data_IF_847310364480
#
_entry.id   IF_847310364480
#
_cell.length_a   1.000
_cell.length_b   1.000
_cell.length_c   1.000
_cell.angle_alpha   90.00
_cell.angle_beta   90.00
_cell.angle_gamma   90.00
#
_symmetry.space_group_name_H-M   'P 1'
#
loop_
_entity.id
_entity.type
_entity.pdbx_description
1 polymer ?
#
# COMPACT_ATOMS: atom_id res chain seq x y z
N UNK A 1 -10.89 37.86 -32.67
CA UNK A 1 -11.15 36.43 -32.77
C UNK A 1 -9.46 35.38 -32.98
N UNK A 2 -8.78 35.73 -33.62
CA UNK A 2 -7.12 35.29 -33.02
C UNK A 2 -6.54 35.10 -31.45
N UNK A 3 -6.87 36.18 -30.66
CA UNK A 3 -6.37 36.20 -29.61
C UNK A 3 -6.85 35.23 -28.65
N UNK A 4 -7.72 34.70 -28.69
CA UNK A 4 -8.66 33.81 -27.43
C UNK A 4 -8.56 32.27 -28.29
N UNK A 5 -7.93 32.23 -29.07
CA UNK A 5 -7.51 30.99 -29.43
C UNK A 5 -6.38 30.80 -28.84
N UNK A 6 -5.38 31.54 -28.63
CA UNK A 6 -4.25 31.05 -27.69
C UNK A 6 -4.32 30.48 -26.29
N UNK A 7 -5.89 31.25 -25.55
CA UNK A 7 -6.00 31.12 -24.00
C UNK A 7 -6.49 29.78 -24.15
N UNK A 8 -7.27 29.40 -25.12
CA UNK A 8 -7.80 27.95 -25.24
C UNK A 8 -6.93 26.90 -25.41
N UNK A 9 -6.07 27.41 -25.77
CA UNK A 9 -5.20 25.71 -25.97
C UNK A 9 -3.94 25.88 -24.72
N UNK A 10 -4.03 27.11 -24.11
CA UNK A 10 -3.04 27.19 -22.67
C UNK A 10 -3.92 26.34 -21.73
N UNK A 11 -5.32 26.08 -21.19
CA UNK A 11 -5.86 25.58 -20.56
C UNK A 11 -6.45 24.02 -21.19
N UNK A 12 -5.90 23.55 -22.52
CA UNK A 12 -5.90 22.32 -22.72
C UNK A 12 -4.85 21.63 -22.25
N UNK A 13 -3.39 21.82 -22.20
CA UNK A 13 -2.20 21.02 -22.06
C UNK A 13 -2.16 21.50 -19.86
N UNK A 14 -3.17 21.78 -19.23
CA UNK A 14 -3.16 21.86 -18.19
C UNK A 14 -3.95 20.89 -17.59
N UNK A 15 -5.31 20.35 -18.50
CA UNK A 15 -5.96 19.41 -17.67
C UNK A 15 -5.35 17.54 -17.90
N UNK A 16 -4.10 17.42 -19.32
CA UNK A 16 -3.70 15.96 -19.69
C UNK A 16 -2.60 16.11 -18.22
N UNK A 17 -2.13 16.66 -17.86
CA UNK A 17 -0.92 16.20 -16.68
C UNK A 17 -1.11 15.37 -15.35
N UNK A 18 -2.82 15.57 -15.31
CA UNK A 18 -2.84 15.16 -13.69
C UNK A 18 -3.77 13.62 -13.40
N UNK A 19 -3.50 12.70 -14.56
CA UNK A 19 -3.83 11.57 -14.45
C UNK A 19 -3.06 10.42 -14.30
N UNK A 20 -2.21 10.88 -13.31
CA UNK A 20 -1.54 9.92 -12.60
C UNK A 20 -2.24 9.84 -10.92
N UNK A 21 -2.99 8.64 -10.65
CA UNK A 21 -3.35 8.27 -9.52
C UNK A 21 -2.76 8.40 -8.46
N UNK A 22 -2.59 9.52 -7.62
CA UNK A 22 -1.62 9.37 -6.34
C UNK A 22 -1.83 7.74 -5.27
N UNK A 23 -0.75 7.06 -5.71
CA UNK A 23 -0.41 5.74 -4.80
C UNK A 23 -0.98 6.27 -3.49
N UNK A 24 -2.24 5.70 -2.80
CA UNK A 24 -2.57 6.03 -1.42
C UNK A 24 -1.97 5.40 -0.55
N UNK A 25 -0.78 5.60 -0.42
CA UNK A 25 0.48 4.44 0.61
C UNK A 25 0.39 5.90 1.97
N UNK A 26 -0.06 6.89 2.27
CA UNK A 26 -0.19 7.64 3.38
C UNK A 26 -1.77 7.44 3.71
N UNK A 27 -2.78 6.62 3.25
CA UNK A 27 -4.35 6.63 3.87
C UNK A 27 -4.77 7.51 4.01
N UNK A 28 -4.40 8.99 3.01
CA UNK A 28 -5.34 9.73 2.86
C UNK A 28 -6.38 9.86 2.60
N UNK A 29 -6.89 9.01 1.41
CA UNK A 29 -7.83 8.83 0.44
C UNK A 29 -8.98 8.14 0.52
N UNK A 30 -10.11 8.40 1.17
CA UNK A 30 -11.27 7.15 1.63
C UNK A 30 -11.45 6.51 0.62
N UNK A 31 -12.23 5.08 0.64
CA UNK A 31 -12.72 4.68 -0.10
C UNK A 31 -13.96 5.47 -1.02
N UNK A 32 -14.34 5.21 -1.59
CA UNK A 32 -15.79 5.76 -2.23
C UNK A 32 -17.07 4.84 -1.53
N UNK A 33 -16.89 3.55 -1.76
CA UNK A 33 -17.80 2.34 -1.10
C UNK A 33 -18.39 2.82 0.12
N UNK A 34 -16.89 2.77 1.23
CA UNK A 34 -16.91 2.83 2.44
C UNK A 34 -15.49 3.56 3.11
N UNK A 35 -16.01 4.53 3.87
CA UNK A 35 -15.19 5.55 4.40
C UNK A 35 -14.53 5.44 5.42
N UNK A 36 -14.65 4.29 5.70
CA UNK A 36 -13.85 3.20 7.11
C UNK A 36 -12.55 3.13 6.47
N UNK A 37 -12.21 2.33 4.83
CA UNK A 37 -11.38 1.84 4.27
C UNK A 37 -10.06 3.09 3.45
N UNK A 38 -9.05 2.83 3.27
CA UNK A 38 -8.21 3.37 2.47
C UNK A 38 -8.33 2.95 0.88
N UNK A 39 -8.46 3.96 -0.13
CA UNK A 39 -9.10 3.67 -1.91
C UNK A 39 -7.59 2.87 -1.68
N UNK A 40 -7.94 2.23 -2.41
CA UNK A 40 -7.30 0.87 -3.44
C UNK A 40 -6.54 -0.19 -2.41
N UNK A 41 -6.65 -0.30 -1.22
CA UNK A 41 -6.31 -1.18 -0.90
C UNK A 41 -7.68 -2.23 -0.39
N UNK A 42 -7.39 -3.61 0.00
CA UNK A 42 -8.38 -4.52 -0.16
C UNK A 42 -7.87 -5.48 0.76
N UNK A 43 -8.58 -6.88 0.80
CA UNK A 43 -8.11 -8.23 2.28
C UNK A 43 -7.15 -8.71 0.52
N UNK A 44 -6.20 -9.94 0.71
CA UNK A 44 -5.94 -10.89 -0.17
C UNK A 44 -6.34 -12.01 0.44
N UNK A 45 -6.22 -11.90 1.59
CA UNK A 45 -7.43 -13.22 2.50
C UNK A 45 -8.65 -12.80 2.99
N UNK A 46 -9.62 -13.55 3.16
CA UNK A 46 -10.46 -12.99 4.03
C UNK A 46 -10.88 -13.57 5.06
N UNK A 47 -11.30 -12.85 6.88
CA UNK A 47 -11.23 -13.45 8.08
C UNK A 47 -12.20 -12.99 8.66
N UNK A 48 -13.23 -13.43 9.28
CA UNK A 48 -14.35 -12.66 9.79
C UNK A 48 -13.74 -11.83 11.43
N UNK A 49 -12.65 -12.89 11.82
CA UNK A 49 -12.53 -12.16 12.73
C UNK A 49 -11.21 -11.21 12.82
N UNK A 50 -11.01 -10.60 11.96
CA UNK A 50 -10.02 -9.28 11.66
C UNK A 50 -10.59 -8.58 11.12
N UNK A 51 -10.60 -7.43 11.87
CA UNK A 51 -10.86 -6.06 11.01
C UNK A 51 -10.03 -5.30 10.72
N UNK A 52 -10.50 -4.32 9.85
CA UNK A 52 -9.27 -3.38 8.87
C UNK A 52 -10.22 -1.86 9.36
N UNK A 53 -9.52 -1.14 9.62
CA UNK A 53 -9.94 0.37 9.17
C UNK A 53 -9.34 1.48 9.90
N UNK A 54 -9.12 2.74 9.02
CA UNK A 54 -8.83 4.26 8.92
C UNK A 54 -9.02 4.47 10.65
N UNK A 55 -7.55 4.87 11.25
CA UNK A 55 -7.27 5.05 12.67
C UNK A 55 -7.19 6.73 12.64
N UNK A 56 -7.79 7.89 13.25
CA UNK A 56 -7.67 9.00 12.82
C UNK A 56 -6.63 9.48 14.80
N UNK A 57 -7.02 8.77 15.25
CA UNK A 57 -6.35 9.14 16.98
C UNK A 57 -4.76 8.34 16.97
N UNK A 58 -4.53 7.11 16.68
CA UNK A 58 -3.15 6.55 16.70
C UNK A 58 -3.18 6.30 15.48
N UNK A 59 -1.89 7.60 14.97
CA UNK A 59 -1.16 7.88 13.28
C UNK A 59 0.49 8.56 13.54
N UNK A 60 1.12 8.14 12.68
CA UNK A 60 2.38 8.27 12.33
C UNK A 60 2.33 9.88 11.77
N UNK A 61 1.85 10.10 10.90
CA UNK A 61 1.87 11.51 9.91
C UNK A 61 0.52 11.02 9.16
N UNK A 62 -0.49 12.72 9.18
CA UNK A 62 -1.47 13.17 8.36
C UNK A 62 -2.53 12.81 9.39
N UNK A 63 -3.66 12.38 8.98
CA UNK A 63 -5.14 12.40 9.28
C UNK A 63 -4.92 10.91 9.94
N UNK A 64 -4.80 9.70 8.82
CA UNK A 64 -5.03 8.64 9.22
C UNK A 64 -4.13 7.56 9.13
N UNK A 65 -3.90 6.26 9.75
CA UNK A 65 -3.10 5.56 9.65
C UNK A 65 -4.11 4.07 9.33
N UNK A 66 -3.38 2.87 9.00
CA UNK A 66 -3.92 2.30 8.87
C UNK A 66 -4.01 1.15 9.88
N UNK A 67 -5.16 0.90 10.60
CA UNK A 67 -5.40 -0.36 11.33
C UNK A 67 -5.89 -1.73 11.17
N UNK A 68 -5.27 -2.77 11.74
CA UNK A 68 -5.80 -4.24 11.93
C UNK A 68 -5.82 -4.51 12.97
N UNK A 69 -6.69 -5.23 13.23
CA UNK A 69 -7.10 -6.00 14.25
C UNK A 69 -7.75 -7.18 14.49
N UNK A 70 -7.66 -8.19 15.32
CA UNK A 70 -8.24 -8.88 15.60
C UNK A 70 -8.95 -9.46 17.22
N UNK A 71 -10.27 -10.34 17.08
CA UNK A 71 -10.52 -10.36 18.15
C UNK A 71 -9.73 -11.18 19.16
N UNK A 72 -9.63 -10.72 20.57
CA UNK A 72 -9.15 -11.71 21.03
C UNK A 72 -9.03 -13.03 21.12
N UNK A 73 -10.12 -13.46 21.13
CA UNK A 73 -11.12 -15.15 20.99
C UNK A 73 -10.63 -15.69 19.69
N UNK A 74 -10.28 -14.93 18.21
CA UNK A 74 -9.96 -15.19 17.51
C UNK A 74 -9.21 -16.54 16.97
N UNK A 75 -9.69 -17.44 16.51
CA UNK A 75 -8.31 -18.37 16.15
C UNK A 75 -8.20 -18.50 14.68
N UNK A 76 -7.05 -17.54 14.18
CA UNK A 76 -6.48 -17.20 13.19
C UNK A 76 -5.45 -18.43 12.62
N UNK A 77 -5.88 -19.39 12.24
CA UNK A 77 -5.28 -20.20 11.65
C UNK A 77 -4.16 -19.95 10.63
N UNK A 78 -4.65 -18.60 9.68
CA UNK A 78 -3.86 -18.20 8.69
C UNK A 78 -3.43 -16.53 8.62
N UNK A 79 -2.45 -16.21 8.26
CA UNK A 79 -2.23 -14.87 8.48
C UNK A 79 -2.84 -13.98 7.69
N UNK A 80 -3.28 -13.34 7.73
CA UNK A 80 -4.44 -11.84 7.80
C UNK A 80 -3.66 -11.02 7.12
N UNK A 81 -3.81 -10.82 5.75
CA UNK A 81 -2.96 -10.16 4.55
C UNK A 81 -3.78 -8.52 3.83
N UNK A 82 -3.45 -7.58 4.02
CA UNK A 82 -4.26 -6.76 3.93
C UNK A 82 -3.02 -5.64 2.36
N UNK A 83 -3.55 -5.51 1.31
CA UNK A 83 -2.70 -5.41 0.39
C UNK A 83 -3.32 -3.93 -0.94
N UNK A 84 -1.98 -3.57 -1.66
CA UNK A 84 -2.31 -2.68 -2.79
C UNK A 84 -1.43 -3.17 -3.52
N UNK A 85 -2.02 -3.23 -4.92
CA UNK A 85 -1.44 -3.49 -6.22
C UNK A 85 -1.38 -2.54 -6.71
N UNK A 86 0.19 -2.36 -7.27
CA UNK A 86 0.86 -1.14 -8.54
C UNK A 86 1.29 -1.62 -9.82
N UNK A 87 0.60 -1.50 -10.46
CA UNK A 87 0.81 -1.75 -12.00
C UNK A 87 2.17 -1.67 -12.42
N UNK A 88 2.41 -2.83 -12.88
CA UNK A 88 4.03 -3.61 -13.80
C UNK A 88 4.14 -1.85 -14.05
N UNK A 89 4.09 -1.09 -15.07
CA UNK A 89 4.18 0.16 -16.02
C UNK A 89 4.87 1.36 -15.33
N UNK A 90 4.63 1.02 -13.80
CA UNK A 90 5.21 2.28 -13.20
C UNK A 90 6.44 1.50 -12.35
N UNK A 91 7.04 -0.09 -12.82
CA UNK A 91 8.10 -0.12 -11.73
C UNK A 91 9.52 -1.03 -12.73
N UNK A 92 9.05 -0.87 -14.08
CA UNK A 92 9.77 -1.43 -14.91
C UNK A 92 10.82 -0.66 -15.24
N UNK A 93 12.02 -0.99 -14.96
CA UNK A 93 13.00 -0.59 -15.43
C UNK A 93 13.70 0.26 -14.20
N UNK A 94 12.96 0.48 -13.05
CA UNK A 94 13.11 0.91 -11.79
C UNK A 94 13.61 0.80 -10.75
N UNK A 95 14.92 0.71 -9.81
CA UNK A 95 14.98 -0.03 -8.30
C UNK A 95 14.17 1.09 -7.66
N UNK A 96 13.38 -0.15 -6.99
CA UNK A 96 11.74 0.42 -6.10
C UNK A 96 12.61 0.49 -4.68
N UNK A 97 12.12 1.03 -3.92
CA UNK A 97 12.41 1.43 -2.50
C UNK A 97 10.52 1.58 -1.69
N UNK A 98 10.70 0.78 -1.25
CA UNK A 98 9.16 0.74 -0.47
C UNK A 98 9.57 0.87 1.34
N UNK A 99 9.38 2.25 1.73
CA UNK A 99 9.46 2.57 3.06
C UNK A 99 8.01 2.91 3.72
N UNK A 100 7.96 2.70 5.32
CA UNK A 100 6.63 3.14 5.96
C UNK A 100 7.35 2.57 7.29
N UNK A 101 6.23 3.17 8.59
CA UNK A 101 5.89 2.77 9.68
C UNK A 101 5.27 2.05 10.27
N UNK A 102 5.84 1.31 10.68
CA UNK A 102 4.58 0.03 11.73
C UNK A 102 4.66 0.02 13.54
N UNK A 103 3.58 0.26 13.66
CA UNK A 103 3.48 -0.16 15.31
C UNK A 103 2.36 -1.04 15.37
N UNK A 104 3.09 -1.87 16.30
CA UNK A 104 2.49 -3.75 16.64
C UNK A 104 2.05 -3.62 18.33
N UNK A 105 0.81 -3.73 18.47
CA UNK A 105 -0.01 -3.95 19.86
C UNK A 105 -0.40 -5.54 20.34
N UNK A 106 0.27 -5.91 21.31
CA UNK A 106 -0.53 -7.26 22.09
C UNK A 106 -0.37 -8.19 20.88
N UNK A 107 0.64 -8.51 19.88
CA UNK A 107 0.81 -9.71 18.93
C UNK A 107 1.21 -10.86 19.46
N UNK A 108 0.43 -12.02 19.27
CA UNK A 108 0.42 -13.45 19.29
C UNK A 108 2.23 -14.14 18.75
N UNK A 109 2.46 -13.45 18.05
CA UNK A 109 3.56 -13.66 17.19
C UNK A 109 4.17 -12.32 16.32
N UNK A 110 4.40 -12.31 14.91
CA UNK A 110 4.95 -10.87 14.35
C UNK A 110 3.79 -10.58 13.60
N UNK A 111 4.38 -9.40 12.86
CA UNK A 111 4.12 -8.75 11.53
C UNK A 111 4.66 -8.55 10.87
N UNK A 112 4.69 -8.35 9.40
CA UNK A 112 5.37 -8.02 8.19
C UNK A 112 5.06 -7.85 7.07
N UNK A 113 6.05 -6.65 6.69
CA UNK A 113 5.39 -6.25 4.94
C UNK A 113 6.26 -6.37 4.08
N UNK A 114 4.92 -6.77 3.00
CA UNK A 114 5.79 -7.81 1.93
C UNK A 114 5.71 -7.06 0.69
N UNK A 115 6.72 -7.03 -0.58
CA UNK A 115 6.56 -6.76 -1.69
C UNK A 115 6.76 -8.51 -2.63
N UNK A 116 5.16 -8.18 -3.44
CA UNK A 116 5.38 -9.89 -4.04
C UNK A 116 4.92 -9.12 -5.40
N UNK A 117 6.26 -10.24 -6.29
CA UNK A 117 6.23 -9.85 -7.70
C UNK A 117 5.90 -10.99 -8.39
N UNK A 118 4.80 -10.92 -9.26
CA UNK A 118 4.29 -11.98 -10.43
C UNK A 118 4.62 -11.27 -12.08
N UNK A 119 5.34 -12.02 -12.49
CA UNK A 119 6.09 -12.07 -14.06
C UNK A 119 5.87 -13.58 -14.38
N UNK A 120 4.43 -13.79 -15.44
CA UNK A 120 4.01 -14.81 -15.85
C UNK A 120 4.41 -16.08 -14.79
N UNK A 121 4.61 -17.39 -14.75
CA UNK A 121 5.11 -17.92 -14.01
C UNK A 121 6.10 -17.59 -12.63
N UNK A 122 6.79 -16.59 -13.23
CA UNK A 122 7.58 -16.31 -11.93
C UNK A 122 7.08 -15.90 -10.83
N UNK A 123 7.90 -16.35 -9.63
CA UNK A 123 7.43 -15.11 -8.17
C UNK A 123 8.56 -15.11 -7.39
N UNK A 124 8.70 -13.45 -7.26
CA UNK A 124 9.85 -13.01 -5.74
C UNK A 124 9.35 -12.55 -4.94
N UNK A 125 9.61 -12.53 -3.89
CA UNK A 125 8.94 -11.88 -2.21
C UNK A 125 10.61 -11.40 -1.65
N UNK A 126 9.92 -10.35 -1.75
CA UNK A 126 10.91 -9.37 -0.43
C UNK A 126 10.16 -9.38 0.84
N UNK A 127 10.71 -9.33 1.45
CA UNK A 127 9.54 -9.07 2.83
C UNK A 127 10.42 -8.27 4.37
N UNK A 128 10.06 -7.99 5.39
CA UNK A 128 10.54 -7.45 6.53
C UNK A 128 11.00 -8.74 7.56
N UNK A 129 10.89 -10.32 7.23
CA UNK A 129 10.08 -10.95 8.19
C UNK A 129 11.81 -11.07 9.14
N UNK A 130 12.58 -10.37 8.46
CA UNK A 130 14.28 -10.50 9.40
C UNK A 130 14.06 -9.23 10.77
N UNK A 131 12.97 -8.22 9.95
CA UNK A 131 12.82 -6.87 11.31
C UNK A 131 12.21 -7.42 12.76
N UNK A 132 11.78 -8.62 12.43
CA UNK A 132 10.61 -8.85 13.94
C UNK A 132 9.97 -7.98 14.49
N UNK A 133 8.75 -7.52 14.38
CA UNK A 133 7.74 -6.64 14.30
C UNK A 133 7.13 -7.03 15.67
N UNK A 134 7.91 -7.61 16.30
CA UNK A 134 6.98 -8.16 17.52
C UNK A 134 6.87 -6.96 18.92
N UNK A 135 5.52 -7.32 19.41
CA UNK A 135 5.53 -5.73 20.73
C UNK A 135 5.31 -4.45 20.91
N UNK A 136 5.75 -3.80 19.68
CA UNK A 136 6.37 -2.65 19.72
C UNK A 136 5.12 -1.28 19.44
N UNK A 137 5.50 -0.97 20.99
CA UNK A 137 4.25 0.38 21.38
C UNK A 137 4.57 1.65 20.66
N UNK A 138 5.87 1.51 20.24
CA UNK A 138 6.36 2.43 19.60
C UNK A 138 6.02 2.31 17.53
N UNK A 139 6.01 3.63 17.05
CA UNK A 139 6.72 3.36 15.59
C UNK A 139 8.05 3.53 14.79
N UNK A 140 8.36 2.28 14.30
CA UNK A 140 9.34 1.70 13.85
C UNK A 140 9.22 2.21 12.32
N UNK A 141 10.50 2.61 11.48
CA UNK A 141 10.63 2.93 10.31
C UNK A 141 10.94 1.53 9.60
N UNK A 142 10.61 1.15 8.46
CA UNK A 142 10.68 -0.38 7.88
C UNK A 142 11.50 0.09 6.40
N UNK A 143 12.39 -0.16 5.69
CA UNK A 143 12.27 -0.02 4.31
C UNK A 143 12.91 -1.01 3.76
N UNK A 144 12.22 -1.74 2.24
CA UNK A 144 12.74 -2.85 1.39
C UNK A 144 12.84 -2.18 -0.13
N UNK A 145 14.11 -2.75 -0.41
CA UNK A 145 14.92 -2.09 -1.42
C UNK A 145 14.19 -3.55 -2.58
N UNK A 146 14.39 -3.69 -3.79
CA UNK A 146 13.93 -4.11 -4.82
C UNK A 146 13.98 -3.92 -6.24
N UNK A 147 14.27 -4.73 -6.87
CA UNK A 147 14.30 -4.90 -8.55
C UNK A 147 13.54 -5.42 -9.33
N UNK A 148 12.29 -4.68 -10.13
CA UNK A 148 11.75 -5.60 -10.43
C UNK A 148 12.14 -6.42 -11.10
N UNK A 149 11.32 -7.50 -11.48
CA UNK A 149 11.98 -8.85 -12.68
C UNK A 149 11.13 -8.32 -14.40
N UNK A 150 12.32 -7.75 -14.87
CA UNK A 150 11.88 -7.72 -16.57
C UNK A 150 11.20 -8.79 -17.34
N UNK A 151 9.84 -9.06 -17.32
CA UNK A 151 9.23 -10.20 -17.55
C UNK A 151 8.87 -10.35 -19.35
N UNK A 152 9.72 -9.00 -19.93
CA UNK A 152 9.47 -9.11 -21.20
C UNK A 152 10.95 -9.49 -21.99
N UNK A 153 11.92 -10.19 -21.65
CA UNK A 153 13.24 -10.32 -22.13
C UNK A 153 13.21 -12.20 -21.62
N UNK A 154 12.18 -12.87 -21.40
CA UNK A 154 12.86 -14.27 -20.92
C UNK A 154 11.37 -15.18 -22.00
N UNK A 155 10.92 -14.30 -22.73
CA UNK A 155 9.78 -14.73 -23.88
C UNK A 155 10.55 -15.03 -25.07
#
# INVERSE_FOLDING_TARGET
>A
MKKYLLLLSFCFTCLINCYSQPLNFDFEKLSYSDHTQPWSWFPATYGNAVKVNLDSTEKFEGKYSLKIQADETADIAQPYTYQFIIEPKYLIGHKIKFSGNIKTENLSDHATIMIAQYAGESFTLNDTASLNFEGISAWRNFEIICTPVDSINNM
#
